data_IF_938903094537
#
_entry.id   IF_938903094537
#
_cell.length_a   1.000
_cell.length_b   1.000
_cell.length_c   1.000
_cell.angle_alpha   90.00
_cell.angle_beta   90.00
_cell.angle_gamma   90.00
#
_symmetry.space_group_name_H-M   'P 1'
#
loop_
_entity.id
_entity.type
_entity.pdbx_description
1 polymer ?
#
# COMPACT_ATOMS: atom_id res chain seq x y z
N UNK A 1 -27.28 -59.91 32.22
CA UNK A 1 -26.32 -59.18 30.71
C UNK A 1 -26.33 -57.82 30.20
N UNK A 2 -25.97 -56.98 30.68
CA UNK A 2 -25.95 -55.19 30.21
C UNK A 2 -26.94 -54.70 31.09
N UNK A 3 -27.04 -53.85 31.80
CA UNK A 3 -25.96 -52.78 32.39
C UNK A 3 -26.52 -52.15 33.56
N UNK A 4 -26.55 -52.13 34.81
CA UNK A 4 -25.39 -51.55 35.63
C UNK A 4 -25.76 -50.09 35.31
N UNK A 5 -25.28 -48.84 36.27
CA UNK A 5 -24.99 -47.81 36.53
C UNK A 5 -26.16 -46.78 35.71
N UNK A 6 -26.83 -46.44 36.80
CA UNK A 6 -26.85 -45.41 37.76
C UNK A 6 -25.94 -44.29 37.78
N UNK A 7 -26.36 -43.24 37.16
CA UNK A 7 -26.51 -41.78 38.17
C UNK A 7 -27.44 -40.94 37.53
N UNK A 8 -27.61 -40.31 38.80
CA UNK A 8 -28.43 -39.36 39.25
C UNK A 8 -29.53 -38.41 38.17
N UNK A 9 -30.85 -38.63 38.81
CA UNK A 9 -30.97 -37.67 39.90
C UNK A 9 -31.06 -36.85 40.05
N UNK A 10 -31.19 -35.52 39.35
CA UNK A 10 -31.74 -34.34 40.11
C UNK A 10 -32.27 -33.70 38.59
N UNK A 11 -33.73 -33.00 39.74
CA UNK A 11 -34.04 -31.60 39.28
C UNK A 11 -35.39 -32.56 38.43
N UNK A 12 -36.41 -32.74 38.20
CA UNK A 12 -37.50 -32.32 38.20
C UNK A 12 -37.33 -30.49 38.05
N UNK A 13 -38.03 -29.82 37.32
CA UNK A 13 -39.30 -28.98 37.83
C UNK A 13 -39.92 -28.08 36.06
N UNK A 14 -40.89 -28.18 36.20
CA UNK A 14 -41.47 -27.36 35.16
C UNK A 14 -41.52 -26.04 35.41
N UNK A 15 -40.97 -25.03 34.95
CA UNK A 15 -40.71 -23.78 34.52
C UNK A 15 -41.49 -23.14 33.70
N UNK A 16 -42.75 -23.17 33.93
CA UNK A 16 -43.62 -22.13 33.30
C UNK A 16 -43.38 -21.02 33.75
N UNK A 17 -43.68 -20.16 33.80
CA UNK A 17 -43.81 -18.00 33.86
C UNK A 17 -41.95 -17.59 33.85
N UNK A 18 -41.94 -17.02 32.43
CA UNK A 18 -41.33 -16.30 32.14
C UNK A 18 -42.18 -14.95 31.65
N UNK A 19 -42.53 -14.30 33.11
CA UNK A 19 -42.88 -12.93 33.27
C UNK A 19 -42.09 -12.25 32.12
N UNK A 20 -42.70 -11.41 31.26
CA UNK A 20 -42.73 -10.67 30.07
C UNK A 20 -42.53 -8.95 30.98
N UNK A 21 -41.74 -9.01 31.55
CA UNK A 21 -41.52 -7.40 31.76
C UNK A 21 -41.84 -6.29 31.13
N UNK A 22 -42.89 -6.16 30.56
CA UNK A 22 -42.83 -4.49 29.30
C UNK A 22 -42.67 -3.73 30.02
N UNK A 23 -41.29 -3.15 29.98
CA UNK A 23 -40.61 -2.01 30.51
C UNK A 23 -41.09 -0.79 29.30
N UNK A 24 -42.53 -0.12 29.73
CA UNK A 24 -43.24 0.97 28.83
C UNK A 24 -41.72 2.30 29.25
N UNK A 25 -41.42 2.38 28.35
CA UNK A 25 -40.81 3.98 28.05
C UNK A 25 -41.72 4.33 27.46
N UNK A 26 -42.48 5.22 28.48
CA UNK A 26 -43.32 6.34 28.36
C UNK A 26 -41.84 7.26 28.37
N UNK A 27 -42.04 8.30 27.17
CA UNK A 27 -41.25 9.96 26.71
C UNK A 27 -41.46 9.49 25.21
N UNK A 28 -42.13 10.40 24.51
CA UNK A 28 -42.56 11.94 24.60
C UNK A 28 -41.54 12.55 23.84
N UNK A 29 -41.53 12.76 23.00
CA UNK A 29 -39.78 14.20 22.59
C UNK A 29 -38.69 13.43 22.22
N UNK A 30 -38.24 12.60 21.24
CA UNK A 30 -36.73 13.20 20.85
C UNK A 30 -36.95 12.88 19.34
N UNK A 31 -36.23 13.87 18.81
CA UNK A 31 -36.03 14.39 17.08
C UNK A 31 -34.24 13.27 17.20
N UNK A 32 -34.52 11.75 17.63
CA UNK A 32 -32.99 11.07 17.44
C UNK A 32 -34.01 9.66 16.59
N UNK A 33 -32.71 9.55 15.48
CA UNK A 33 -33.62 8.30 14.59
C UNK A 33 -33.34 7.19 15.38
N UNK A 34 -34.09 6.93 15.73
CA UNK A 34 -34.03 5.68 16.85
C UNK A 34 -33.55 4.42 15.91
N UNK A 35 -32.99 3.30 16.87
CA UNK A 35 -32.64 2.00 16.09
C UNK A 35 -33.46 0.86 15.31
N UNK A 36 -34.94 1.54 15.53
CA UNK A 36 -35.89 0.71 14.77
C UNK A 36 -36.48 1.78 13.53
N UNK A 37 -35.94 2.61 13.27
CA UNK A 37 -35.80 3.77 12.29
C UNK A 37 -34.71 3.59 10.93
N UNK A 38 -33.69 3.08 11.72
CA UNK A 38 -32.38 2.36 11.21
C UNK A 38 -32.47 1.38 10.54
N UNK A 39 -32.79 0.53 11.17
CA UNK A 39 -33.54 -0.75 10.83
C UNK A 39 -34.50 -0.78 9.47
N UNK A 40 -35.54 -0.11 9.62
CA UNK A 40 -36.85 0.26 8.85
C UNK A 40 -36.20 1.00 7.29
N UNK A 41 -35.34 1.86 7.55
CA UNK A 41 -34.10 2.33 6.46
C UNK A 41 -33.38 1.36 5.89
N UNK A 42 -32.85 0.27 6.66
CA UNK A 42 -31.50 -0.44 6.03
C UNK A 42 -32.63 -1.85 5.36
N UNK A 43 -33.83 -1.71 6.11
CA UNK A 43 -35.19 -2.84 5.27
C UNK A 43 -35.54 -2.21 3.15
N UNK A 44 -35.53 -0.92 3.56
CA UNK A 44 -36.22 -0.62 2.67
C UNK A 44 -34.98 -0.42 2.05
N UNK A 45 -33.86 0.51 2.43
CA UNK A 45 -32.75 -0.38 1.29
C UNK A 45 -32.36 -1.58 0.33
N UNK A 46 -32.46 -2.42 1.21
CA UNK A 46 -32.45 -3.48 1.20
C UNK A 46 -33.26 -4.15 -0.38
N UNK A 47 -34.83 -3.78 -0.06
CA UNK A 47 -35.92 -3.72 -0.96
C UNK A 47 -35.26 -3.03 -2.58
N UNK A 48 -34.58 -1.87 -2.22
CA UNK A 48 -34.20 -0.82 -3.14
C UNK A 48 -33.43 -2.08 -4.02
N UNK A 49 -32.03 -1.94 -3.02
CA UNK A 49 -30.68 -3.06 -3.65
C UNK A 49 -31.67 -4.22 -4.30
N UNK A 50 -32.23 -5.11 -3.95
CA UNK A 50 -32.75 -6.22 -4.41
C UNK A 50 -33.74 -5.61 -5.76
N UNK A 51 -34.24 -5.10 -6.07
CA UNK A 51 -34.74 -4.15 -7.34
C UNK A 51 -33.33 -4.19 -8.74
N UNK A 52 -32.61 -3.39 -7.43
CA UNK A 52 -31.30 -2.91 -8.37
C UNK A 52 -30.29 -3.62 -8.45
N UNK A 53 -30.18 -4.75 -7.60
CA UNK A 53 -29.22 -6.19 -7.61
C UNK A 53 -28.58 -6.33 -8.97
N UNK A 54 -29.06 -6.53 -10.39
CA UNK A 54 -28.80 -6.94 -11.55
C UNK A 54 -28.32 -5.57 -12.15
N UNK A 55 -28.08 -4.35 -11.86
CA UNK A 55 -27.54 -3.31 -12.40
C UNK A 55 -26.32 -2.87 -11.44
N UNK A 56 -26.16 -3.37 -10.17
CA UNK A 56 -25.36 -3.39 -9.34
C UNK A 56 -23.78 -4.37 -9.86
N UNK A 57 -24.45 -4.90 -9.71
CA UNK A 57 -23.34 -6.29 -10.28
C UNK A 57 -22.93 -5.79 -11.52
N UNK A 58 -23.50 -5.77 -12.52
CA UNK A 58 -23.01 -4.92 -13.95
C UNK A 58 -22.23 -3.70 -13.62
N UNK A 59 -22.23 -2.90 -13.22
CA UNK A 59 -21.70 -1.93 -12.85
C UNK A 59 -20.16 -2.59 -11.67
N UNK A 60 -19.78 -3.23 -10.92
CA UNK A 60 -19.65 -4.06 -10.26
C UNK A 60 -18.05 -4.89 -11.35
N UNK A 61 -18.77 -5.90 -11.76
CA UNK A 61 -18.10 -6.39 -13.38
C UNK A 61 -17.58 -5.89 -13.79
N UNK A 62 -18.22 -4.53 -14.34
CA UNK A 62 -17.38 -3.28 -15.55
C UNK A 62 -16.32 -2.71 -14.58
N UNK A 63 -16.31 -2.44 -13.68
CA UNK A 63 -15.19 -1.62 -13.10
C UNK A 63 -13.88 -2.40 -12.27
N UNK A 64 -14.20 -4.11 -11.94
CA UNK A 64 -13.42 -4.66 -11.59
C UNK A 64 -12.80 -5.25 -12.87
N UNK A 65 -13.42 -5.56 -14.36
CA UNK A 65 -12.75 -5.46 -15.46
C UNK A 65 -11.34 -4.51 -15.91
N UNK A 66 -12.22 -3.51 -15.99
CA UNK A 66 -11.68 -2.01 -15.97
C UNK A 66 -10.19 -2.01 -14.88
N UNK A 67 -10.78 -1.79 -13.93
CA UNK A 67 -9.62 -2.13 -12.78
C UNK A 67 -8.61 -3.16 -13.32
N UNK A 68 -8.74 -4.31 -13.34
CA UNK A 68 -7.76 -5.79 -13.85
C UNK A 68 -7.15 -4.95 -15.67
N UNK A 69 -8.14 -4.81 -16.47
CA UNK A 69 -7.28 -4.22 -17.18
C UNK A 69 -5.64 -2.81 -17.32
N UNK A 70 -6.68 -2.33 -16.59
CA UNK A 70 -5.39 -1.01 -15.73
C UNK A 70 -4.25 -1.46 -15.20
N UNK A 71 -4.47 -2.86 -13.96
CA UNK A 71 -3.40 -3.13 -13.58
C UNK A 71 -2.34 -4.09 -14.37
N UNK A 72 -2.94 -4.79 -15.41
CA UNK A 72 -2.04 -5.43 -16.33
C UNK A 72 -1.45 -4.26 -17.11
N UNK A 73 -1.69 -3.31 -17.85
CA UNK A 73 -1.32 -2.05 -18.86
C UNK A 73 -0.03 -1.73 -17.82
N UNK A 74 -0.51 -1.32 -16.58
CA UNK A 74 0.56 -0.65 -15.57
C UNK A 74 1.55 -1.27 -14.74
N UNK A 75 1.47 -2.56 -15.30
CA UNK A 75 2.44 -3.35 -14.70
C UNK A 75 3.73 -3.07 -14.61
N UNK A 76 4.49 -2.34 -13.91
CA UNK A 76 5.47 -1.90 -13.74
C UNK A 76 6.35 -2.91 -13.65
N UNK A 77 6.85 -3.50 -14.23
CA UNK A 77 7.89 -4.71 -14.08
C UNK A 77 9.39 -4.29 -13.57
N UNK A 78 9.07 -4.46 -12.12
CA UNK A 78 10.50 -4.05 -11.26
C UNK A 78 11.78 -5.03 -11.76
N UNK A 79 13.21 -4.67 -11.98
CA UNK A 79 13.88 -5.27 -12.06
C UNK A 79 14.87 -5.20 -10.64
N UNK A 80 15.38 -6.00 -9.89
CA UNK A 80 16.45 -5.41 -8.84
C UNK A 80 17.71 -5.42 -9.01
N UNK A 81 18.95 -5.31 -9.16
CA UNK A 81 19.96 -5.05 -9.22
C UNK A 81 20.52 -4.93 -7.95
N UNK A 82 21.91 -6.19 -7.61
CA UNK A 82 22.74 -5.87 -6.48
C UNK A 82 23.86 -6.23 -6.33
N UNK A 83 24.62 -4.69 -5.53
CA UNK A 83 26.23 -5.42 -5.43
C UNK A 83 26.24 -5.74 -4.05
N UNK A 84 27.57 -6.69 -3.68
CA UNK A 84 28.00 -6.63 -2.27
C UNK A 84 29.75 -5.94 -2.28
N UNK A 85 29.79 -5.56 -1.57
CA UNK A 85 30.85 -4.16 -0.81
C UNK A 85 31.51 -5.00 0.25
N UNK A 86 33.06 -4.79 0.30
CA UNK A 86 33.34 -4.96 2.05
C UNK A 86 34.73 -4.00 1.89
N UNK A 87 34.76 -3.47 3.42
CA UNK A 87 35.22 -2.61 4.10
C UNK A 87 36.25 -3.11 4.71
N UNK A 88 37.68 -2.63 4.62
CA UNK A 88 38.29 -2.40 5.11
C UNK A 88 39.14 -1.70 5.83
N UNK A 89 40.15 -1.26 6.54
CA UNK A 89 40.56 -0.13 7.21
C UNK A 89 41.99 -0.45 7.09
N UNK A 90 42.73 0.47 6.61
CA UNK A 90 43.88 1.45 6.64
C UNK A 90 44.63 0.95 7.86
N UNK A 91 44.81 -0.02 8.01
CA UNK A 91 45.91 0.07 9.64
C UNK A 91 47.18 0.54 10.13
N UNK A 92 47.48 1.35 8.52
CA UNK A 92 48.72 1.41 8.85
C UNK A 92 48.89 3.42 9.28
N UNK A 93 47.11 3.51 8.80
CA UNK A 93 46.74 5.41 8.51
C UNK A 93 46.09 5.14 10.25
N UNK A 94 45.87 4.08 10.52
CA UNK A 94 45.16 4.01 12.11
C UNK A 94 46.27 4.17 12.87
N UNK A 95 46.46 5.51 13.61
CA UNK A 95 46.81 6.09 15.20
C UNK A 95 46.48 4.70 15.99
N UNK A 96 46.84 4.01 16.75
CA UNK A 96 46.56 2.62 17.60
C UNK A 96 46.44 3.35 18.92
N UNK A 97 46.48 4.91 19.24
CA UNK A 97 46.45 5.50 20.65
C UNK A 97 44.92 6.17 20.98
N UNK A 98 43.99 5.76 19.98
CA UNK A 98 42.69 5.83 20.02
C UNK A 98 41.62 4.27 20.52
N UNK A 99 41.21 4.88 21.63
CA UNK A 99 40.67 3.42 22.35
C UNK A 99 39.54 2.93 21.80
N UNK A 100 39.13 3.14 20.73
CA UNK A 100 38.48 2.73 20.19
C UNK A 100 38.41 1.23 19.16
N UNK A 101 37.63 0.55 20.02
CA UNK A 101 37.58 -1.10 18.97
C UNK A 101 37.40 -1.43 17.39
N UNK A 102 38.31 -1.57 16.61
CA UNK A 102 38.65 -1.82 15.06
C UNK A 102 36.89 -2.04 14.63
N UNK A 103 35.80 -3.03 15.15
CA UNK A 103 34.39 -3.30 14.55
C UNK A 103 33.74 -1.93 14.88
N UNK A 104 33.82 -1.08 15.71
CA UNK A 104 32.94 0.25 15.83
C UNK A 104 33.25 1.28 14.79
N UNK A 105 34.83 0.91 14.10
CA UNK A 105 35.27 1.74 13.33
C UNK A 105 34.88 1.46 11.88
N UNK A 106 34.84 -0.01 11.76
CA UNK A 106 34.42 -0.56 10.43
C UNK A 106 32.57 -0.21 10.42
N UNK A 107 32.42 -0.18 11.61
CA UNK A 107 30.60 -0.32 11.36
C UNK A 107 30.28 1.46 11.21
N UNK A 108 31.28 2.84 11.63
CA UNK A 108 31.30 3.43 11.77
C UNK A 108 31.38 3.93 10.15
N UNK A 109 31.97 3.27 9.50
CA UNK A 109 32.58 3.61 8.11
C UNK A 109 31.27 3.13 6.82
N UNK A 110 30.92 1.63 7.33
CA UNK A 110 30.04 1.38 6.78
C UNK A 110 28.43 1.82 6.49
N UNK A 111 28.14 2.73 7.78
CA UNK A 111 27.21 3.33 8.03
C UNK A 111 27.53 4.85 7.47
N UNK A 112 28.60 4.84 7.10
CA UNK A 112 28.59 6.67 6.83
C UNK A 112 28.71 6.37 5.25
N UNK A 113 29.08 5.16 4.38
CA UNK A 113 29.04 4.95 3.43
C UNK A 113 27.24 5.13 3.22
N UNK A 114 26.84 4.02 3.59
CA UNK A 114 25.08 3.83 3.28
C UNK A 114 24.45 5.84 3.24
N UNK A 115 25.07 6.50 4.60
CA UNK A 115 24.45 7.99 4.27
C UNK A 115 24.92 8.73 3.15
N UNK A 116 25.82 8.03 2.48
CA UNK A 116 26.77 9.50 1.40
C UNK A 116 26.56 8.57 0.35
N UNK A 117 26.08 7.40 -0.19
CA UNK A 117 25.37 6.62 -0.59
C UNK A 117 23.85 6.98 -0.99
N UNK A 118 23.54 7.26 -0.21
CA UNK A 118 22.07 7.79 -0.05
C UNK A 118 21.91 9.41 -0.07
N UNK A 119 23.19 9.89 -0.15
CA UNK A 119 22.61 11.43 -0.33
C UNK A 119 22.40 11.69 -1.18
N UNK A 120 22.12 13.08 -1.47
CA UNK A 120 21.49 14.14 -2.75
C UNK A 120 22.44 14.16 -3.48
N UNK A 121 23.67 14.42 -2.85
CA UNK A 121 24.77 14.68 -3.58
C UNK A 121 25.46 13.36 -4.62
N UNK A 122 25.21 12.63 -4.00
CA UNK A 122 25.51 11.01 -4.95
C UNK A 122 24.02 10.88 -5.88
N UNK A 123 22.92 10.84 -5.32
CA UNK A 123 21.80 10.61 -6.08
C UNK A 123 21.45 11.18 -7.00
N UNK A 124 21.20 12.61 -6.44
CA UNK A 124 20.76 13.74 -8.12
C UNK A 124 21.19 13.49 -9.12
N UNK A 125 22.28 13.51 -9.29
CA UNK A 125 22.86 13.74 -10.51
C UNK A 125 23.26 12.47 -11.28
N UNK A 126 23.21 11.00 -10.52
CA UNK A 126 22.66 9.65 -11.56
C UNK A 126 21.89 9.55 -12.08
N UNK A 127 20.30 10.00 -11.06
CA UNK A 127 18.89 10.18 -11.11
C UNK A 127 18.69 10.98 -11.95
N UNK A 128 19.36 11.95 -12.31
CA UNK A 128 18.97 13.45 -13.36
C UNK A 128 19.91 12.77 -14.85
N UNK A 129 20.77 12.22 -14.70
CA UNK A 129 21.47 10.89 -16.16
C UNK A 129 20.01 10.43 -16.31
N UNK A 130 19.84 9.28 -16.01
CA UNK A 130 18.72 8.15 -16.18
C UNK A 130 17.52 8.94 -16.40
N UNK A 131 17.26 9.71 -15.78
CA UNK A 131 15.82 10.50 -16.15
C UNK A 131 15.88 11.49 -17.72
N UNK A 132 17.34 11.56 -17.98
CA UNK A 132 17.13 12.34 -19.70
C UNK A 132 17.32 11.01 -20.31
N UNK A 133 18.12 9.93 -20.16
CA UNK A 133 17.83 8.82 -20.64
C UNK A 133 17.10 8.18 -20.90
N UNK A 134 15.87 8.31 -20.04
CA UNK A 134 14.60 7.68 -20.48
C UNK A 134 13.43 8.08 -21.83
N UNK A 135 13.34 7.56 -22.66
CA UNK A 135 12.15 7.69 -23.64
C UNK A 135 10.78 8.23 -23.04
N UNK A 136 10.72 7.86 -21.88
CA UNK A 136 9.25 8.08 -21.12
C UNK A 136 8.85 9.33 -20.38
N UNK A 137 9.98 9.85 -20.25
CA UNK A 137 9.87 11.40 -19.92
C UNK A 137 10.00 12.44 -20.53
N UNK A 138 9.12 13.81 -20.71
CA UNK A 138 9.13 14.70 -21.11
C UNK A 138 9.66 15.34 -20.01
N UNK A 139 11.30 15.38 -20.85
CA UNK A 139 12.54 16.17 -20.26
C UNK A 139 12.04 17.88 -19.91
N UNK A 140 11.44 18.47 -20.77
CA UNK A 140 11.06 19.45 -21.04
C UNK A 140 10.22 19.90 -19.76
N UNK A 141 9.82 18.65 -18.73
CA UNK A 141 8.79 19.16 -17.83
C UNK A 141 9.77 19.03 -16.86
N UNK A 142 10.26 19.64 -15.44
CA UNK A 142 11.35 19.41 -14.39
C UNK A 142 10.27 18.83 -13.12
N UNK A 143 9.03 18.71 -13.36
CA UNK A 143 8.11 18.14 -12.10
C UNK A 143 8.08 16.40 -12.28
N UNK A 144 8.53 16.18 -13.71
CA UNK A 144 8.70 14.93 -14.09
C UNK A 144 10.27 14.42 -14.08
N UNK A 145 11.50 15.22 -13.76
CA UNK A 145 12.26 14.93 -13.54
C UNK A 145 12.52 14.62 -11.94
N UNK A 146 12.36 15.52 -12.06
CA UNK A 146 11.82 15.78 -10.18
C UNK A 146 11.66 14.19 -9.36
N UNK A 147 9.84 13.93 -10.21
CA UNK A 147 9.26 12.75 -9.09
C UNK A 147 9.98 11.37 -9.45
N UNK A 148 11.39 11.40 -10.97
CA UNK A 148 11.99 10.26 -11.24
C UNK A 148 13.14 10.54 -10.11
N UNK A 149 13.61 11.69 -9.62
CA UNK A 149 14.60 11.49 -8.62
C UNK A 149 14.09 10.87 -7.57
N UNK A 150 13.17 11.21 -7.13
CA UNK A 150 12.30 10.57 -6.08
C UNK A 150 12.03 9.33 -6.27
N UNK A 151 11.64 9.14 -6.88
CA UNK A 151 11.15 7.11 -7.35
C UNK A 151 12.88 6.55 -6.88
N UNK A 152 14.12 7.40 -7.90
CA UNK A 152 15.49 6.44 -7.92
C UNK A 152 15.88 6.59 -5.83
N UNK A 153 15.51 7.61 -5.51
CA UNK A 153 16.14 7.52 -4.58
C UNK A 153 15.24 6.55 -3.70
N UNK A 154 14.01 6.57 -3.29
CA UNK A 154 13.34 5.69 -2.52
C UNK A 154 13.48 3.57 -3.17
N UNK A 155 13.82 3.65 -4.09
CA UNK A 155 14.59 2.62 -4.81
C UNK A 155 15.76 1.91 -4.91
N UNK A 156 16.15 3.12 -4.21
CA UNK A 156 18.23 2.56 -3.21
C UNK A 156 18.02 1.80 -2.25
N UNK A 157 18.28 1.13 -1.79
CA UNK A 157 18.35 0.07 -0.76
C UNK A 157 19.80 -0.15 -0.32
N UNK A 158 20.32 0.89 0.64
CA UNK A 158 21.90 0.31 1.33
C UNK A 158 21.78 -0.49 2.47
N UNK A 159 22.25 -1.44 2.69
CA UNK A 159 21.94 -2.49 4.17
C UNK A 159 23.17 -2.55 4.70
N UNK A 160 23.58 -2.57 5.83
CA UNK A 160 25.03 -3.01 6.75
C UNK A 160 24.27 -3.81 7.95
N UNK A 161 24.79 -5.06 7.18
CA UNK A 161 24.30 -6.54 8.56
C UNK A 161 25.45 -5.96 9.32
N UNK A 162 24.69 -5.91 10.53
CA UNK A 162 25.36 -6.08 12.16
C UNK A 162 26.53 -7.24 12.40
N UNK A 163 27.57 -6.58 12.98
CA UNK A 163 28.69 -7.59 12.90
C UNK A 163 29.82 -7.88 11.62
N UNK A 164 28.88 -7.06 10.76
CA UNK A 164 29.93 -7.52 9.31
C UNK A 164 30.56 -6.64 8.88
N UNK A 165 31.54 -6.56 7.51
CA UNK A 165 32.21 -5.33 7.37
C UNK A 165 31.80 -5.26 5.76
N UNK A 166 30.55 -5.87 5.40
CA UNK A 166 29.82 -5.86 4.42
C UNK A 166 28.36 -4.56 4.09
N UNK A 167 28.41 -4.41 2.76
CA UNK A 167 27.43 -3.51 2.52
C UNK A 167 27.24 -4.42 1.04
N UNK A 168 25.61 -4.42 1.16
CA UNK A 168 24.59 -4.72 0.13
C UNK A 168 24.12 -3.19 -0.55
N UNK A 169 24.34 -2.66 -1.53
CA UNK A 169 23.43 -1.77 -2.29
C UNK A 169 22.36 -2.67 -3.27
N UNK A 170 21.22 -2.87 -3.45
CA UNK A 170 20.82 -2.81 -4.28
C UNK A 170 19.51 -1.76 -5.00
N UNK A 171 19.57 -1.65 -6.11
CA UNK A 171 18.63 -0.96 -6.80
C UNK A 171 17.61 -1.52 -7.84
N UNK A 172 16.11 -0.94 -7.51
CA UNK A 172 15.21 -0.87 -8.15
C UNK A 172 14.54 -0.55 -9.51
N UNK A 173 14.46 -1.22 -10.67
CA UNK A 173 14.01 -0.02 -11.60
C UNK A 173 13.24 -0.61 -13.13
N UNK A 174 12.46 0.19 -13.65
CA UNK A 174 11.64 -0.64 -14.78
C UNK A 174 12.51 -1.48 -15.74
N UNK A 175 13.88 -1.13 -16.00
CA UNK A 175 14.75 -1.54 -17.15
C UNK A 175 15.74 -2.85 -16.61
N UNK A 176 16.09 -4.01 -16.60
CA UNK A 176 16.58 -4.97 -16.07
C UNK A 176 18.40 -4.25 -16.24
N UNK A 177 18.66 -3.87 -17.47
CA UNK A 177 19.42 -3.28 -18.00
C UNK A 177 20.42 -2.09 -17.45
N UNK A 178 19.08 -1.20 -17.23
CA UNK A 178 19.28 0.49 -16.43
C UNK A 178 19.74 0.30 -15.22
N UNK A 179 18.90 -0.97 -14.60
CA UNK A 179 19.14 -1.13 -13.27
C UNK A 179 20.27 -1.62 -12.64
N UNK A 180 20.95 -2.61 -13.53
CA UNK A 180 22.66 -2.86 -13.50
C UNK A 180 23.27 -1.78 -13.50
N UNK A 181 23.39 -1.07 -14.68
CA UNK A 181 24.29 0.26 -14.94
C UNK A 181 23.84 1.77 -13.67
N UNK A 182 22.94 1.51 -13.08
CA UNK A 182 22.60 2.73 -12.22
C UNK A 182 23.29 1.75 -10.75
N UNK A 183 22.81 0.77 -10.37
CA UNK A 183 23.69 0.29 -9.22
C UNK A 183 25.43 0.64 -9.23
N UNK A 184 25.88 0.24 -10.32
CA UNK A 184 27.32 0.35 -10.47
C UNK A 184 27.66 1.49 -10.60
N UNK A 185 26.94 2.82 -11.19
CA UNK A 185 27.49 4.20 -11.22
C UNK A 185 26.80 5.10 -9.63
N UNK A 186 26.44 4.15 -8.79
CA UNK A 186 26.27 4.39 -7.34
C UNK A 186 27.34 3.90 -6.54
N UNK A 187 27.75 3.04 -6.82
CA UNK A 187 28.82 1.83 -6.12
C UNK A 187 29.82 2.49 -6.33
N UNK A 188 30.30 2.88 -7.63
CA UNK A 188 31.41 3.63 -7.89
C UNK A 188 31.75 5.22 -7.36
N UNK A 189 30.00 5.98 -7.98
CA UNK A 189 30.68 7.23 -7.40
C UNK A 189 30.31 7.50 -5.56
N UNK A 190 29.87 6.23 -4.92
CA UNK A 190 29.63 6.05 -3.81
C UNK A 190 31.06 5.92 -3.21
N UNK A 191 32.03 5.30 -3.37
CA UNK A 191 33.27 5.01 -3.50
C UNK A 191 34.10 6.10 -3.72
N UNK A 192 34.11 7.00 -4.95
CA UNK A 192 35.06 7.88 -5.18
C UNK A 192 34.38 9.25 -3.71
N UNK A 193 33.03 9.36 -3.71
CA UNK A 193 33.07 10.09 -2.38
C UNK A 193 33.28 9.74 -0.61
N UNK A 194 33.67 8.64 -0.45
CA UNK A 194 34.19 7.85 0.50
C UNK A 194 35.71 7.99 0.87
N UNK A 195 36.47 7.69 -0.33
CA UNK A 195 37.85 7.82 -1.17
C UNK A 195 38.02 9.60 -0.53
N UNK A 196 37.40 10.58 -1.01
CA UNK A 196 37.43 11.63 -0.47
C UNK A 196 37.06 12.52 0.28
N UNK A 197 36.84 11.35 1.69
CA UNK A 197 36.00 11.84 2.62
C UNK A 197 36.79 11.69 3.37
N UNK A 198 37.59 10.27 3.43
CA UNK A 198 38.40 9.59 4.38
C UNK A 198 39.63 8.86 3.56
N UNK A 199 40.62 9.00 4.40
CA UNK A 199 42.38 8.36 3.95
C UNK A 199 42.52 7.62 4.53
N UNK A 200 41.71 6.78 5.46
CA UNK A 200 42.13 5.16 6.53
C UNK A 200 41.18 4.28 6.05
N UNK A 201 40.60 3.96 4.99
CA UNK A 201 39.49 2.77 4.61
C UNK A 201 39.70 2.55 3.23
N UNK A 202 39.75 1.40 2.81
CA UNK A 202 39.25 0.63 1.45
C UNK A 202 38.00 0.16 1.31
N UNK A 203 37.22 0.39 0.51
CA UNK A 203 36.41 -0.18 -0.57
C UNK A 203 36.60 -0.88 -1.36
N UNK A 204 36.15 -2.43 -1.15
CA UNK A 204 36.72 -3.64 -2.21
C UNK A 204 35.44 -3.77 -2.46
N UNK A 205 35.05 -4.01 -4.10
CA UNK A 205 33.69 -4.73 -4.69
C UNK A 205 34.08 -6.45 -4.52
N UNK A 206 32.85 -6.99 -3.52
CA UNK A 206 33.24 -8.21 -3.63
C UNK A 206 32.19 -8.87 -4.76
N UNK A 207 31.41 -8.57 -4.87
CA UNK A 207 30.38 -8.98 -6.34
C UNK A 207 29.82 -7.32 -6.89
N UNK A 208 30.07 -7.70 -7.61
CA UNK A 208 30.17 -6.59 -8.95
C UNK A 208 28.02 -6.50 -8.99
N UNK A 209 27.77 -5.34 -9.64
CA UNK A 209 25.64 -5.42 -9.34
C UNK A 209 26.07 -6.67 -10.71
N UNK A 210 24.67 -7.44 -9.72
CA UNK A 210 24.18 -8.44 -10.77
C UNK A 210 22.87 -7.55 -11.77
N UNK A 211 23.14 -8.71 -12.51
CA UNK A 211 21.85 -8.58 -13.97
C UNK A 211 20.61 -8.14 -13.15
N UNK A 212 19.78 -7.23 -13.81
CA UNK A 212 18.54 -6.99 -12.97
C UNK A 212 17.59 -8.62 -13.09
N UNK A 213 17.44 -8.50 -11.52
CA UNK A 213 16.35 -9.79 -11.58
C UNK A 213 15.15 -9.35 -11.73
N UNK A 214 13.86 -10.10 -12.26
CA UNK A 214 12.87 -9.47 -12.26
C UNK A 214 12.43 -9.82 -10.89
N UNK A 215 11.41 -8.77 -9.98
CA UNK A 215 10.40 -8.96 -8.95
C UNK A 215 9.39 -10.19 -9.15
N UNK A 216 9.48 -10.33 -8.16
CA UNK A 216 7.95 -11.27 -8.38
C UNK A 216 6.65 -10.94 -8.29
N UNK A 217 6.33 -10.42 -9.57
CA UNK A 217 5.21 -9.68 -10.12
C UNK A 217 3.78 -9.73 -8.87
N UNK A 218 3.65 -9.02 -8.22
CA UNK A 218 2.63 -9.20 -7.11
C UNK A 218 1.10 -9.19 -7.67
N UNK A 219 0.94 -10.32 -7.72
CA UNK A 219 -0.50 -10.51 -8.28
C UNK A 219 -1.79 -10.09 -7.24
N UNK A 220 -1.34 -9.78 -6.08
CA UNK A 220 -1.94 -9.11 -5.02
C UNK A 220 -2.38 -7.35 -5.56
N UNK A 221 -1.29 -6.47 -6.10
CA UNK A 221 -1.80 -5.76 -6.38
C UNK A 221 -3.25 -5.44 -7.92
N UNK A 222 -2.78 -6.21 -8.46
CA UNK A 222 -3.63 -6.27 -9.23
C UNK A 222 -5.04 -6.96 -9.11
N UNK A 223 -5.49 -7.26 -8.16
CA UNK A 223 -6.59 -7.92 -7.38
C UNK A 223 -7.13 -6.90 -6.58
N UNK A 224 -6.23 -5.94 -5.73
CA UNK A 224 -6.43 -4.69 -5.01
C UNK A 224 -7.19 -3.59 -6.32
N UNK A 225 -6.08 -3.22 -6.75
CA UNK A 225 -6.71 -2.24 -7.85
C UNK A 225 -8.01 -2.34 -8.58
N UNK A 226 -7.92 -3.75 -8.82
CA UNK A 226 -9.75 -3.80 -9.58
C UNK A 226 -10.56 -4.62 -8.50
N UNK A 227 -10.47 -4.22 -7.19
CA UNK A 227 -11.64 -4.35 -6.22
C UNK A 227 -11.81 -2.36 -5.86
N UNK A 228 -10.49 -2.18 -5.59
CA UNK A 228 -10.99 -0.57 -5.52
C UNK A 228 -11.63 0.24 -6.45
N UNK A 229 -11.56 -0.04 -7.63
CA UNK A 229 -12.25 0.83 -8.71
C UNK A 229 -13.15 0.52 -8.75
N UNK A 230 -13.51 -1.39 -8.62
CA UNK A 230 -15.07 -1.79 -8.79
C UNK A 230 -16.23 -1.30 -7.35
N UNK A 231 -15.56 -0.85 -6.23
CA UNK A 231 -16.06 -0.17 -5.07
C UNK A 231 -16.43 0.66 -5.28
N UNK A 232 -15.97 2.14 -6.38
CA UNK A 232 -15.83 3.56 -6.84
C UNK A 232 -16.88 3.37 -7.70
N UNK A 233 -17.25 2.49 -8.55
CA UNK A 233 -18.32 2.19 -9.39
C UNK A 233 -19.80 1.69 -8.46
N UNK A 234 -19.55 0.77 -7.80
CA UNK A 234 -20.40 0.64 -6.78
C UNK A 234 -20.99 1.71 -5.95
N UNK A 235 -20.33 2.82 -5.41
CA UNK A 235 -20.96 4.03 -5.13
C UNK A 235 -21.25 4.99 -5.72
N UNK A 236 -20.75 4.87 -6.91
CA UNK A 236 -21.55 6.01 -8.44
C UNK A 236 -22.86 5.21 -8.78
N UNK A 237 -23.09 3.49 -9.00
CA UNK A 237 -24.00 3.32 -9.55
C UNK A 237 -25.27 3.65 -7.95
N UNK A 238 -24.80 3.46 -6.91
CA UNK A 238 -25.81 3.63 -5.44
C UNK A 238 -26.29 4.91 -5.72
N UNK A 239 -25.47 6.11 -5.90
CA UNK A 239 -25.90 7.56 -6.44
C UNK A 239 -27.13 7.32 -7.37
N UNK A 240 -26.99 6.74 -8.63
CA UNK A 240 -27.65 7.20 -9.45
C UNK A 240 -28.80 6.56 -9.23
N UNK A 241 -28.82 5.40 -8.71
CA UNK A 241 -30.36 4.63 -8.12
C UNK A 241 -31.20 5.31 -6.85
N UNK A 242 -30.49 6.48 -5.83
CA UNK A 242 -31.13 7.05 -5.20
C UNK A 242 -31.80 8.55 -6.12
N UNK A 243 -30.79 9.17 -6.77
CA UNK A 243 -31.54 10.07 -7.65
C UNK A 243 -32.53 9.80 -8.13
N UNK A 244 -32.96 8.60 -9.15
CA UNK A 244 -33.28 8.19 -9.93
C UNK A 244 -34.81 7.81 -8.72
N UNK A 245 -34.67 7.08 -7.81
CA UNK A 245 -35.65 6.60 -6.66
C UNK A 245 -36.14 8.62 -5.74
N UNK A 246 -35.49 9.22 -5.82
CA UNK A 246 -35.79 10.55 -5.29
C UNK A 246 -36.53 11.52 -6.49
N UNK A 247 -35.96 11.59 -7.52
CA UNK A 247 -36.80 11.84 -8.45
C UNK A 247 -38.19 11.41 -8.86
N UNK A 248 -38.26 9.82 -8.76
CA UNK A 248 -39.92 9.21 -8.97
C UNK A 248 -40.97 10.02 -7.60
N UNK A 249 -39.83 10.02 -6.62
CA UNK A 249 -40.86 10.08 -5.36
C UNK A 249 -41.67 11.88 -5.26
N UNK A 250 -40.67 12.85 -5.73
CA UNK A 250 -40.90 13.98 -5.80
C UNK A 250 -41.72 14.49 -6.89
N UNK A 251 -41.92 13.04 -8.01
CA UNK A 251 -43.08 13.51 -8.78
C UNK A 251 -44.05 13.31 -8.63
N UNK A 252 -44.12 12.08 -7.65
CA UNK A 252 -45.59 11.24 -6.85
C UNK A 252 -46.20 12.55 -5.74
N UNK A 253 -45.14 12.97 -5.14
CA UNK A 253 -45.33 13.81 -4.12
C UNK A 253 -46.48 15.23 -4.91
N UNK A 254 -45.43 16.08 -6.29
CA UNK A 254 -46.36 16.76 -6.51
C UNK A 254 -47.32 16.47 -7.26
N UNK A 255 -47.72 15.43 -7.83
CA UNK A 255 -49.25 15.20 -8.57
C UNK A 255 -50.02 14.97 -7.59
N UNK A 256 -49.69 14.17 -6.07
CA UNK A 256 -50.81 14.32 -4.89
C UNK A 256 -51.03 15.75 -4.38
N UNK A 257 -50.46 16.69 -4.40
CA UNK A 257 -50.34 18.16 -4.21
C UNK A 257 -51.35 18.86 -5.19
N UNK A 258 -51.36 18.32 -6.46
CA UNK A 258 -52.39 18.97 -7.50
C UNK A 258 -53.77 18.18 -7.06
N UNK A 259 -53.77 17.03 -7.31
CA UNK A 259 -54.73 16.35 -6.85
C UNK A 259 -55.61 17.20 -5.86
N UNK A 260 -55.08 17.35 -4.65
CA UNK A 260 -55.99 18.08 -3.70
C UNK A 260 -56.23 19.40 -3.88
N UNK A 261 -55.19 20.43 -4.65
CA UNK A 261 -55.39 21.55 -5.08
C UNK A 261 -57.16 21.42 -5.98
N UNK A 262 -57.29 20.51 -6.85
CA UNK A 262 -58.01 20.44 -7.38
C UNK A 262 -59.75 19.70 -6.77
N UNK A 263 -59.31 19.33 -5.75
CA UNK A 263 -60.80 18.59 -4.71
C UNK A 263 -61.00 19.62 -3.40
N UNK A 264 -60.39 21.15 -3.44
CA UNK A 264 -61.09 22.28 -3.02
C UNK A 264 -61.40 23.52 -4.03
#
# INVERSE_FOLDING_TARGET
MAEEMNRKDAAQEKLTDRNYVYVRYENDDDDEMDIYDIITLCKKGLLIAKRYIALLLVFFVLGGVVGFVKAKVFKEEKYTSTALLFVDLDRDAIDTSNDMNESSKISMLANSFSQIVSSDSVIAPIAKQYALDSEDIDVENEDAVNTKVDNLRENITVTVPSDTQTINVSVTDDNAERCQSICETIVDTGIKAMDSATNYATISIVSPASEGKKEKSEAAGAAASALTMAAIFLVVAILIVAVRELGIAYKTHEAAKQEKEKKN
#
